data_IF_660098135193
#
_entry.id   IF_660098135193
#
_cell.length_a   1.000
_cell.length_b   1.000
_cell.length_c   1.000
_cell.angle_alpha   90.00
_cell.angle_beta   90.00
_cell.angle_gamma   90.00
#
_symmetry.space_group_name_H-M   'P 1'
#
loop_
_entity.id
_entity.type
_entity.pdbx_description
1 polymer ?
#
# COMPACT_ATOMS: atom_id res chain seq x y z
N UNK A 1 -0.05 -9.03 -9.21
CA UNK A 1 0.21 -7.32 -8.68
C UNK A 1 0.33 -7.80 -7.55
N UNK A 2 0.70 -6.09 -6.91
CA UNK A 2 0.89 -6.04 -5.61
C UNK A 2 0.45 -6.35 -4.41
N UNK A 3 0.73 -6.91 -3.33
CA UNK A 3 -0.08 -6.92 -2.30
C UNK A 3 -1.17 -5.60 -1.81
N UNK A 4 -0.10 -4.49 -1.90
CA UNK A 4 -0.97 -3.42 -1.61
C UNK A 4 -1.82 -2.74 -2.56
N UNK A 5 -1.74 -3.74 -4.26
CA UNK A 5 -3.07 -2.71 -4.40
C UNK A 5 -4.42 -3.64 -4.38
N UNK A 6 -4.23 -4.88 -3.77
CA UNK A 6 -4.68 -6.13 -3.72
C UNK A 6 -5.92 -5.15 -2.51
N UNK A 7 -4.63 -5.65 -1.31
CA UNK A 7 -5.49 -4.64 0.25
C UNK A 7 -6.31 -3.48 0.14
N UNK A 8 -5.61 -2.61 -0.86
CA UNK A 8 -6.60 -1.45 -0.65
C UNK A 8 -7.73 -1.34 -2.08
N UNK A 9 -8.04 -2.43 -2.72
CA UNK A 9 -9.48 -2.83 -3.69
C UNK A 9 -9.91 -3.58 -2.68
N UNK A 10 -9.63 -4.40 -1.61
CA UNK A 10 -10.36 -4.87 -0.30
C UNK A 10 -11.01 -4.24 0.16
N UNK A 11 -10.24 -3.00 0.57
CA UNK A 11 -10.81 -2.11 1.60
C UNK A 11 -11.76 -1.14 0.84
N UNK A 12 -11.87 -1.26 -0.05
CA UNK A 12 -13.03 -0.04 -1.50
C UNK A 12 -11.84 1.07 -1.66
N UNK A 13 -10.94 1.25 -1.26
CA UNK A 13 -10.26 2.45 -0.93
C UNK A 13 -9.53 2.85 -2.49
N UNK A 14 -9.95 4.16 -2.87
CA UNK A 14 -8.86 4.90 -4.10
C UNK A 14 -7.79 5.23 -3.68
N UNK A 15 -6.99 5.08 -4.78
CA UNK A 15 -5.30 5.58 -4.30
C UNK A 15 -5.27 6.63 -3.20
N UNK A 16 -6.35 7.73 -3.48
CA UNK A 16 -5.98 9.24 -3.05
C UNK A 16 -6.84 8.90 -1.98
N UNK A 17 -8.01 7.77 -1.30
CA UNK A 17 -8.32 7.37 0.03
C UNK A 17 -7.23 7.16 1.00
N UNK A 18 -6.54 6.11 0.51
CA UNK A 18 -5.47 5.65 1.22
C UNK A 18 -4.12 6.69 1.24
N UNK A 19 -3.73 7.75 0.69
CA UNK A 19 -3.32 9.00 0.75
C UNK A 19 -3.95 9.85 2.07
N UNK A 20 -5.02 10.02 2.12
CA UNK A 20 -5.48 10.76 2.80
C UNK A 20 -5.79 10.16 4.74
N UNK A 21 -5.28 8.54 4.78
CA UNK A 21 -5.34 7.88 5.80
C UNK A 21 -4.36 7.59 5.78
N UNK A 22 -3.00 7.17 5.24
CA UNK A 22 -1.82 6.88 5.22
C UNK A 22 -0.87 8.24 5.54
N UNK A 23 -0.97 9.30 5.20
CA UNK A 23 -0.43 10.94 4.80
C UNK A 23 0.71 10.60 3.83
N UNK A 24 0.26 9.34 2.97
CA UNK A 24 1.36 9.01 1.82
C UNK A 24 0.72 9.84 0.92
N UNK A 25 1.70 10.76 -0.13
CA UNK A 25 1.19 10.92 -1.05
C UNK A 25 0.11 10.15 -2.25
N UNK A 26 -0.59 10.41 -2.83
CA UNK A 26 -1.24 9.73 -3.93
C UNK A 26 -0.22 9.14 -5.54
N UNK A 27 0.56 9.57 -5.63
CA UNK A 27 1.96 9.95 -6.32
C UNK A 27 2.71 8.61 -6.12
N UNK A 28 2.89 9.21 -4.57
CA UNK A 28 3.71 7.63 -4.10
C UNK A 28 3.26 6.41 -3.61
N UNK A 29 1.81 6.37 -3.55
CA UNK A 29 1.02 5.15 -3.52
C UNK A 29 1.15 4.72 -4.86
N UNK A 30 0.77 5.44 -5.82
CA UNK A 30 0.69 4.92 -7.21
C UNK A 30 2.04 4.47 -8.21
N UNK A 31 2.87 4.89 -7.43
CA UNK A 31 4.77 4.11 -8.13
C UNK A 31 5.20 2.57 -7.40
N UNK A 32 4.65 3.05 -5.96
CA UNK A 32 4.62 1.97 -5.28
C UNK A 32 3.89 0.18 -5.55
N UNK A 33 3.11 0.59 -6.10
CA UNK A 33 1.54 -0.20 -6.52
C UNK A 33 2.55 -0.82 -7.83
N UNK A 34 3.18 -0.27 -8.64
CA UNK A 34 4.25 -0.29 -9.68
C UNK A 34 5.53 -0.91 -9.46
N UNK A 35 6.19 -0.38 -8.65
CA UNK A 35 7.96 -0.65 -8.92
C UNK A 35 8.51 -0.75 -7.43
N UNK A 36 7.71 -1.08 -6.26
CA UNK A 36 7.77 -1.70 -4.94
C UNK A 36 9.10 -0.89 -4.08
N UNK A 37 9.06 0.14 -4.46
CA UNK A 37 10.32 1.20 -3.97
C UNK A 37 9.53 2.13 -3.06
N UNK A 38 10.03 1.86 -1.95
CA UNK A 38 9.45 3.05 -0.45
C UNK A 38 10.33 3.24 0.64
N UNK A 39 10.34 4.03 1.30
CA UNK A 39 11.25 3.74 2.43
C UNK A 39 9.84 2.74 3.33
N UNK A 40 10.79 2.09 4.52
CA UNK A 40 10.34 1.38 5.50
C UNK A 40 9.28 2.53 6.35
N UNK A 41 9.51 3.51 6.69
CA UNK A 41 8.39 4.57 7.49
C UNK A 41 7.15 4.97 6.79
N UNK A 42 7.12 4.79 5.21
CA UNK A 42 6.23 5.71 4.71
C UNK A 42 5.32 4.24 4.31
N UNK A 43 5.83 2.86 4.29
CA UNK A 43 5.38 1.99 4.63
C UNK A 43 4.45 1.25 5.83
N UNK A 44 5.36 1.56 6.83
CA UNK A 44 4.25 1.36 7.88
C UNK A 44 2.98 2.62 8.18
N UNK A 45 3.17 3.48 7.74
CA UNK A 45 2.49 4.48 7.62
C UNK A 45 0.99 3.83 6.41
N UNK A 46 1.19 3.50 5.20
CA UNK A 46 0.44 2.20 4.79
C UNK A 46 -0.41 1.29 5.07
N UNK A 47 0.78 0.42 5.76
CA UNK A 47 0.29 -1.16 6.87
C UNK A 47 -0.78 -0.54 7.79
N UNK A 48 -0.31 0.41 8.61
CA UNK A 48 -1.45 1.48 9.28
C UNK A 48 -2.62 1.50 9.29
N UNK A 49 -2.92 2.02 7.72
CA UNK A 49 -3.83 2.79 7.41
C UNK A 49 -4.59 1.39 6.88
N UNK A 50 -4.04 0.62 6.36
CA UNK A 50 -4.60 -0.61 5.61
C UNK A 50 -4.84 -1.80 7.29
N UNK A 51 -4.20 -1.59 8.15
CA UNK A 51 -4.52 -2.60 9.08
C UNK A 51 -4.20 -4.04 9.09
N UNK A 52 -2.68 -3.30 8.32
CA UNK A 52 -1.76 -4.83 8.45
C UNK A 52 -1.23 -4.88 9.42
N UNK A 53 -0.87 -6.24 10.12
CA UNK A 53 -0.16 -6.65 11.16
C UNK A 53 1.39 -7.31 10.93
N UNK A 54 1.74 -7.45 9.22
CA UNK A 54 2.79 -8.10 8.94
C UNK A 54 3.78 -7.30 8.97
N UNK A 55 5.31 -7.79 8.16
CA UNK A 55 6.11 -6.57 7.93
C UNK A 55 5.16 -5.39 7.11
N UNK A 56 5.97 -4.13 6.81
CA UNK A 56 5.09 -3.36 5.90
C UNK A 56 5.89 -3.42 4.65
N UNK A 57 7.16 -4.11 4.59
CA UNK A 57 7.57 -4.44 3.18
C UNK A 57 6.99 -5.40 2.48
N UNK A 58 6.05 -6.32 3.00
CA UNK A 58 5.24 -7.30 2.53
C UNK A 58 4.35 -6.95 1.50
N UNK A 59 3.93 -5.83 2.03
CA UNK A 59 3.07 -5.24 1.12
C UNK A 59 3.27 -4.70 -0.63
N UNK A 60 4.83 -4.47 -0.60
CA UNK A 60 5.14 -4.51 -2.34
C UNK A 60 5.51 -6.35 -2.68
N UNK A 61 5.25 -7.15 -1.74
CA UNK A 61 5.57 -8.49 -3.19
C UNK A 61 4.39 -8.61 -3.88
N UNK A 62 4.66 -9.31 -4.77
CA UNK A 62 4.11 -9.92 -5.85
C UNK A 62 3.10 -10.97 -4.76
N UNK A 63 1.65 -10.95 -5.65
CA UNK A 63 0.50 -11.88 -4.92
C UNK A 63 -0.12 -12.09 -6.48
N UNK A 64 -0.43 -13.86 -6.39
CA UNK A 64 -1.47 -14.01 -7.64
C UNK A 64 -2.67 -13.26 -7.29
N UNK A 65 -3.75 -12.77 -8.53
CA UNK A 65 -4.47 -12.70 -8.22
C UNK A 65 -5.65 -13.55 -8.37
N UNK A 66 -5.96 -13.88 -7.61
CA UNK A 66 -7.23 -14.72 -7.03
C UNK A 66 -8.58 -14.68 -8.16
#
# INVERSE_FOLDING_TARGET
MQRLTMLRKEKGLSQRALSRESGVDASTISRAEKQALMYRSQAQNIADALGWEGDPMELFEEVEAA
#
